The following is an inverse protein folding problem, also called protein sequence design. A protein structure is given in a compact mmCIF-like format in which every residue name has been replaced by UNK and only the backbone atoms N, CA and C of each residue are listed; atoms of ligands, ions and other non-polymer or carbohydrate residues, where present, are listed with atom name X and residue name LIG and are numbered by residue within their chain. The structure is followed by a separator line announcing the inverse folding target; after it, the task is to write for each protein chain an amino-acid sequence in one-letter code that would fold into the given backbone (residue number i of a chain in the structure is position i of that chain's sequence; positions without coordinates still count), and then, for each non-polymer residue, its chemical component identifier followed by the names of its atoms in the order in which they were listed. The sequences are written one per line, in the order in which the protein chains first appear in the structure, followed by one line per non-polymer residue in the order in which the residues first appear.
data_IF_663600268290
#
_entry.id   IF_663600268290
#
_cell.length_a   1.000
_cell.length_b   1.000
_cell.length_c   1.000
_cell.angle_alpha   90.00
_cell.angle_beta   90.00
_cell.angle_gamma   90.00
#
_symmetry.space_group_name_H-M   'P 1'
#
loop_
_entity.id
_entity.type
_entity.pdbx_description
1 polymer ?
2 polymer ?
3 water ?
#
# COMPACT_ATOMS: atom_id res chain seq x y z
N UNK A 7 10.49 11.79 8.65
CA UNK A 7 9.96 11.11 7.49
C UNK A 7 10.97 10.18 6.84
N UNK A 8 10.59 9.57 5.72
CA UNK A 8 11.45 8.68 4.95
C UNK A 8 11.78 9.37 3.63
N UNK A 9 12.95 9.06 3.06
CA UNK A 9 13.29 9.65 1.77
C UNK A 9 12.41 9.06 0.67
N UNK A 10 12.16 9.88 -0.36
CA UNK A 10 11.41 9.41 -1.52
C UNK A 10 12.05 8.16 -2.11
N UNK A 11 13.38 8.10 -2.10
CA UNK A 11 14.10 7.01 -2.76
C UNK A 11 13.82 5.67 -2.08
N UNK A 12 13.82 5.64 -0.75
CA UNK A 12 13.48 4.41 -0.03
C UNK A 12 12.06 3.95 -0.38
N UNK A 13 11.10 4.87 -0.35
CA UNK A 13 9.72 4.49 -0.67
C UNK A 13 9.61 4.00 -2.10
N UNK A 14 10.32 4.66 -3.02
CA UNK A 14 10.16 4.36 -4.44
C UNK A 14 10.71 2.98 -4.80
N UNK A 15 11.94 2.65 -4.35
CA UNK A 15 12.49 1.33 -4.63
C UNK A 15 11.69 0.23 -3.94
N UNK A 16 11.20 0.50 -2.72
CA UNK A 16 10.37 -0.47 -2.04
C UNK A 16 9.06 -0.69 -2.79
N UNK A 17 8.45 0.38 -3.30
CA UNK A 17 7.27 0.22 -4.12
C UNK A 17 7.53 -0.59 -5.37
N UNK A 18 8.66 -0.35 -6.03
CA UNK A 18 8.99 -1.08 -7.25
C UNK A 18 9.17 -2.55 -6.97
N UNK A 19 9.90 -2.90 -5.91
CA UNK A 19 10.11 -4.30 -5.56
C UNK A 19 8.81 -4.98 -5.17
N UNK A 20 7.94 -4.27 -4.45
CA UNK A 20 6.64 -4.84 -4.11
C UNK A 20 5.84 -5.17 -5.36
N UNK A 21 5.79 -4.24 -6.32
CA UNK A 21 5.00 -4.48 -7.53
C UNK A 21 5.60 -5.60 -8.37
N UNK A 22 6.94 -5.67 -8.45
CA UNK A 22 7.58 -6.75 -9.18
C UNK A 22 7.35 -8.10 -8.50
N UNK A 23 7.37 -8.14 -7.17
CA UNK A 23 7.05 -9.37 -6.46
C UNK A 23 5.60 -9.77 -6.69
N UNK A 24 4.69 -8.79 -6.64
CA UNK A 24 3.28 -9.05 -6.91
C UNK A 24 3.08 -9.66 -8.30
N UNK A 26 5.20 -11.15 -10.27
CA UNK A 26 5.82 -12.46 -10.42
C UNK A 26 4.90 -13.57 -9.91
N UNK A 28 1.63 -13.80 -9.89
CA UNK A 28 0.39 -14.02 -10.62
C UNK A 28 0.62 -15.05 -11.72
N UNK A 29 0.09 -16.27 -11.52
CA UNK A 29 0.06 -17.29 -12.56
C UNK A 29 -1.27 -17.11 -13.30
N UNK A 30 -1.25 -16.25 -14.32
CA UNK A 30 -2.50 -15.81 -14.91
C UNK A 30 -3.30 -14.99 -13.92
N UNK A 31 -4.49 -15.49 -13.55
CA UNK A 31 -5.35 -14.84 -12.56
C UNK A 31 -5.02 -15.26 -11.12
N UNK A 32 -4.30 -16.37 -10.95
CA UNK A 32 -4.14 -17.03 -9.65
C UNK A 32 -2.85 -16.54 -9.00
N UNK A 33 -2.94 -16.16 -7.73
CA UNK A 33 -1.76 -15.77 -6.96
C UNK A 33 -1.08 -17.02 -6.42
N UNK A 34 0.20 -17.18 -6.70
CA UNK A 34 1.00 -18.30 -6.20
C UNK A 34 1.94 -17.77 -5.13
N UNK A 35 1.88 -18.36 -3.94
CA UNK A 35 2.55 -17.82 -2.77
C UNK A 35 3.59 -18.84 -2.32
N UNK A 36 4.84 -18.61 -2.67
CA UNK A 36 5.92 -19.43 -2.16
C UNK A 36 6.30 -18.99 -0.76
N UNK A 37 7.02 -19.88 -0.06
CA UNK A 37 7.57 -19.51 1.24
C UNK A 37 8.47 -18.29 1.12
N UNK A 38 9.33 -18.27 0.09
CA UNK A 38 10.28 -17.18 -0.07
C UNK A 38 9.60 -15.87 -0.40
N UNK A 39 8.52 -15.91 -1.20
CA UNK A 39 7.83 -14.68 -1.55
C UNK A 39 7.00 -14.16 -0.39
N UNK A 40 6.32 -15.05 0.32
CA UNK A 40 5.68 -14.69 1.58
C UNK A 40 6.64 -13.94 2.49
N UNK A 41 7.86 -14.46 2.63
CA UNK A 41 8.83 -13.83 3.53
C UNK A 41 9.40 -12.55 2.94
N UNK A 42 9.52 -12.47 1.61
CA UNK A 42 9.97 -11.23 0.99
C UNK A 42 8.90 -10.14 1.13
N UNK A 43 7.63 -10.51 1.02
CA UNK A 43 6.56 -9.54 1.18
C UNK A 43 6.59 -8.94 2.58
N UNK A 44 6.71 -9.79 3.61
CA UNK A 44 6.72 -9.30 4.98
C UNK A 44 7.91 -8.36 5.19
N UNK A 45 9.06 -8.70 4.63
CA UNK A 45 10.26 -7.87 4.82
C UNK A 45 10.08 -6.49 4.19
N UNK A 46 9.56 -6.45 2.97
CA UNK A 46 9.30 -5.17 2.31
C UNK A 46 8.28 -4.35 3.09
N UNK A 47 7.19 -4.98 3.51
CA UNK A 47 6.11 -4.24 4.18
C UNK A 47 6.55 -3.71 5.54
N UNK A 48 7.28 -4.54 6.31
CA UNK A 48 7.66 -4.14 7.66
C UNK A 48 8.67 -2.99 7.68
N UNK A 49 9.32 -2.71 6.56
CA UNK A 49 10.13 -1.49 6.46
C UNK A 49 9.25 -0.25 6.33
N UNK A 50 8.03 -0.41 5.83
CA UNK A 50 7.09 0.70 5.65
C UNK A 50 6.15 0.88 6.83
N UNK A 51 6.05 -0.11 7.71
CA UNK A 51 5.17 -0.03 8.88
C UNK A 51 5.70 0.94 9.93
N UNK A 52 6.89 1.50 9.73
CA UNK A 52 7.42 2.52 10.63
C UNK A 52 7.65 3.85 9.92
N UNK A 53 7.18 3.98 8.68
CA UNK A 53 7.36 5.19 7.91
C UNK A 53 6.19 6.14 8.09
N UNK A 54 6.49 7.43 8.28
CA UNK A 54 5.51 8.49 8.16
C UNK A 54 5.57 9.02 6.73
N UNK A 55 4.49 8.82 5.98
CA UNK A 55 4.42 9.16 4.56
C UNK A 55 3.48 10.35 4.38
N UNK A 56 3.91 11.32 3.58
CA UNK A 56 3.13 12.52 3.34
C UNK A 56 2.21 12.34 2.14
N UNK A 57 1.22 13.25 2.04
CA UNK A 57 0.34 13.23 0.88
C UNK A 57 1.14 13.39 -0.41
N UNK A 58 2.16 14.24 -0.40
CA UNK A 58 2.96 14.42 -1.60
C UNK A 58 3.69 13.14 -1.97
N UNK A 59 4.20 12.41 -0.96
CA UNK A 59 4.87 11.13 -1.23
C UNK A 59 3.88 10.06 -1.65
N UNK A 60 2.66 10.09 -1.12
CA UNK A 60 1.63 9.20 -1.64
C UNK A 60 1.38 9.48 -3.11
N UNK A 61 1.34 10.76 -3.47
CA UNK A 61 1.14 11.14 -4.88
C UNK A 61 2.33 10.73 -5.73
N UNK A 62 3.53 11.01 -5.27
CA UNK A 62 4.69 10.83 -6.12
C UNK A 62 5.31 9.45 -6.15
N UNK A 63 5.42 8.81 -4.99
CA UNK A 63 6.11 7.52 -4.93
C UNK A 63 5.20 6.35 -5.25
N UNK A 64 3.89 6.54 -5.19
CA UNK A 64 2.89 5.49 -5.41
C UNK A 64 3.02 4.35 -4.40
N UNK A 65 3.59 4.62 -3.23
CA UNK A 65 3.85 3.56 -2.26
C UNK A 65 2.55 3.01 -1.69
N UNK A 66 1.52 3.85 -1.55
CA UNK A 66 0.24 3.35 -1.08
C UNK A 66 -0.40 2.40 -2.07
N UNK A 67 -0.28 2.71 -3.36
CA UNK A 67 -0.82 1.83 -4.39
C UNK A 67 -0.09 0.49 -4.40
N UNK A 68 1.24 0.52 -4.24
CA UNK A 68 2.02 -0.72 -4.25
C UNK A 68 1.72 -1.59 -3.04
N UNK A 69 1.45 -0.98 -1.88
CA UNK A 69 1.06 -1.75 -0.72
C UNK A 69 -0.36 -2.29 -0.88
N UNK A 70 -1.24 -1.51 -1.53
CA UNK A 70 -2.63 -1.90 -1.68
C UNK A 70 -2.86 -3.11 -2.55
N UNK A 71 -1.89 -3.47 -3.40
CA UNK A 71 -2.05 -4.64 -4.26
C UNK A 71 -2.23 -5.91 -3.45
N UNK A 72 -1.66 -5.95 -2.25
CA UNK A 72 -1.64 -7.15 -1.44
C UNK A 72 -2.88 -7.31 -0.58
N UNK A 73 -3.91 -6.52 -0.86
CA UNK A 73 -5.25 -6.73 -0.34
C UNK A 73 -6.07 -7.63 -1.26
N UNK A 74 -5.49 -8.16 -2.31
CA UNK A 74 -6.29 -8.92 -3.27
C UNK A 74 -6.42 -10.38 -2.83
N UNK A 75 -7.40 -11.03 -3.45
CA UNK A 75 -7.95 -12.29 -2.95
C UNK A 75 -6.89 -13.40 -2.80
N UNK A 76 -5.84 -13.40 -3.62
CA UNK A 76 -4.93 -14.53 -3.55
C UNK A 76 -3.93 -14.53 -2.39
N UNK A 77 -3.86 -13.44 -1.63
CA UNK A 77 -2.78 -13.38 -0.66
C UNK A 77 -3.27 -13.83 0.71
N UNK A 78 -2.37 -14.39 1.54
CA UNK A 78 -2.80 -14.87 2.84
C UNK A 78 -3.31 -13.74 3.69
N UNK A 79 -4.30 -13.99 4.56
CA UNK A 79 -4.86 -12.91 5.39
C UNK A 79 -3.84 -12.28 6.33
N UNK A 80 -2.79 -13.01 6.70
CA UNK A 80 -1.67 -12.44 7.44
C UNK A 80 -1.06 -11.28 6.68
N UNK A 81 -0.86 -11.45 5.38
CA UNK A 81 -0.29 -10.38 4.54
C UNK A 81 -1.34 -9.31 4.27
N UNK A 82 -2.59 -9.71 4.08
CA UNK A 82 -3.64 -8.74 3.77
C UNK A 82 -3.89 -7.83 4.97
N UNK A 83 -3.89 -8.39 6.18
CA UNK A 83 -4.03 -7.57 7.38
C UNK A 83 -2.88 -6.58 7.50
N UNK A 84 -1.65 -7.03 7.23
CA UNK A 84 -0.50 -6.14 7.31
C UNK A 84 -0.66 -4.97 6.34
N UNK A 85 -0.96 -5.26 5.08
CA UNK A 85 -1.14 -4.20 4.09
C UNK A 85 -2.23 -3.23 4.50
N UNK A 86 -3.31 -3.76 5.08
CA UNK A 86 -4.44 -2.91 5.48
C UNK A 86 -4.05 -2.01 6.64
N UNK A 87 -3.31 -2.54 7.62
CA UNK A 87 -2.91 -1.72 8.75
C UNK A 87 -1.92 -0.63 8.36
N UNK A 88 -1.04 -0.92 7.41
CA UNK A 88 -0.09 0.08 6.93
C UNK A 88 -0.83 1.23 6.25
N UNK A 89 -1.80 0.90 5.39
CA UNK A 89 -2.55 1.93 4.68
C UNK A 89 -3.50 2.66 5.62
N UNK A 90 -4.10 1.95 6.59
CA UNK A 90 -4.93 2.61 7.58
C UNK A 90 -4.13 3.69 8.31
N UNK A 91 -2.90 3.37 8.69
CA UNK A 91 -2.09 4.33 9.45
C UNK A 91 -1.78 5.56 8.63
N UNK A 92 -1.34 5.37 7.38
CA UNK A 92 -1.03 6.50 6.52
C UNK A 92 -2.26 7.36 6.25
N UNK A 93 -3.43 6.74 6.09
CA UNK A 93 -4.63 7.53 5.82
C UNK A 93 -5.01 8.37 7.03
N UNK A 94 -4.93 7.78 8.23
CA UNK A 94 -5.30 8.48 9.45
C UNK A 94 -4.36 9.63 9.76
N UNK A 95 -3.08 9.52 9.38
CA UNK A 95 -2.15 10.60 9.65
C UNK A 95 -2.37 11.79 8.73
N UNK A 96 -3.11 11.64 7.64
CA UNK A 96 -3.39 12.76 6.75
C UNK A 96 -4.22 13.80 7.48
N UNK A 97 -4.12 15.08 7.11
CA UNK A 97 -4.97 16.10 7.73
C UNK A 97 -6.44 15.71 7.63
N UNK A 98 -7.20 16.06 8.67
CA UNK A 98 -8.56 15.53 8.81
C UNK A 98 -9.43 15.88 7.61
N UNK A 99 -9.37 17.12 7.12
CA UNK A 99 -10.24 17.51 6.01
C UNK A 99 -9.80 16.86 4.71
N UNK A 100 -8.52 16.52 4.56
CA UNK A 100 -8.09 15.72 3.41
C UNK A 100 -8.73 14.34 3.47
N UNK A 101 -8.75 13.73 4.66
CA UNK A 101 -9.48 12.48 4.85
C UNK A 101 -10.93 12.63 4.45
N UNK A 102 -11.51 13.80 4.69
CA UNK A 102 -12.94 13.99 4.43
C UNK A 102 -13.22 14.11 2.95
N UNK A 103 -12.36 14.82 2.21
CA UNK A 103 -12.54 14.91 0.76
C UNK A 103 -12.41 13.55 0.10
N UNK A 104 -11.32 12.85 0.37
CA UNK A 104 -11.12 11.53 -0.21
C UNK A 104 -12.27 10.61 0.12
N UNK A 105 -12.80 10.72 1.34
CA UNK A 105 -13.96 9.92 1.73
C UNK A 105 -15.22 10.42 1.06
N UNK A 106 -15.47 11.73 1.09
CA UNK A 106 -16.74 12.27 0.61
C UNK A 106 -16.89 12.08 -0.90
N UNK A 107 -15.82 12.28 -1.66
CA UNK A 107 -15.91 12.05 -3.09
C UNK A 107 -16.22 10.59 -3.40
N UNK A 108 -16.02 9.71 -2.43
CA UNK A 108 -16.20 8.28 -2.59
C UNK A 108 -17.62 7.83 -2.27
N UNK A 109 -18.33 8.56 -1.43
CA UNK A 109 -19.71 8.22 -1.11
C UNK A 109 -20.64 8.54 -2.27
N UNK B 1 -9.15 16.49 -8.29
CA UNK B 1 -8.20 16.24 -7.23
C UNK B 1 -7.94 14.77 -6.96
N UNK B 2 -6.96 14.50 -6.10
CA UNK B 2 -6.61 13.13 -5.76
C UNK B 2 -7.81 12.40 -5.17
N UNK B 3 -7.95 11.14 -5.55
CA UNK B 3 -8.91 10.24 -4.95
C UNK B 3 -8.20 9.25 -4.05
N UNK B 4 -8.97 8.63 -3.15
CA UNK B 4 -8.45 7.57 -2.31
C UNK B 4 -7.82 6.46 -3.13
N UNK B 5 -8.35 6.25 -4.34
CA UNK B 5 -7.83 5.20 -5.20
C UNK B 5 -6.51 5.65 -5.80
N UNK B 6 -6.37 6.92 -6.14
CA UNK B 6 -5.09 7.46 -6.62
C UNK B 6 -3.98 7.22 -5.62
N UNK B 7 -4.28 7.35 -4.32
CA UNK B 7 -3.25 7.32 -3.30
C UNK B 7 -3.06 5.94 -2.68
N UNK B 8 -4.12 5.14 -2.61
CA UNK B 8 -4.07 3.87 -1.90
C UNK B 8 -4.49 2.67 -2.73
N UNK B 9 -4.79 2.85 -4.01
CA UNK B 9 -5.16 1.75 -4.87
C UNK B 9 -6.64 1.46 -4.83
N UNK B 10 -7.12 0.67 -5.80
CA UNK B 10 -8.57 0.44 -5.95
C UNK B 10 -9.15 -0.59 -4.99
N UNK B 11 -8.36 -1.19 -4.11
CA UNK B 11 -8.88 -2.14 -3.14
C UNK B 11 -8.98 -1.58 -1.73
N UNK B 12 -8.27 -0.51 -1.43
CA UNK B 12 -8.27 0.03 -0.08
C UNK B 12 -9.62 0.65 0.26
N UNK B 13 -10.01 0.53 1.53
CA UNK B 13 -11.17 1.25 2.04
C UNK B 13 -10.88 1.71 3.46
N UNK B 14 -11.63 2.71 3.90
CA UNK B 14 -11.46 3.25 5.26
C UNK B 14 -12.39 2.54 6.22
#
# INVERSE_FOLDING_TARGET
GHXSRHDVTNATLETTGKELTETYXEXLNGDVVEVSIANEERIVSLLSSLASANVTLKQLIGTKIGVAVGQFLSDGFPPHIVRFSKGILDYWFRQLPEEVQKQLLAKRALG
GSTLEDLFGPLFYVDKSL
#
